data_IF_905086364038
#
_entry.id   IF_905086364038
#
_cell.length_a   1.000
_cell.length_b   1.000
_cell.length_c   1.000
_cell.angle_alpha   90.00
_cell.angle_beta   90.00
_cell.angle_gamma   90.00
#
_symmetry.space_group_name_H-M   'P 1'
#
loop_
_entity.id
_entity.type
_entity.pdbx_description
1 polymer ?
#
# COMPACT_ATOMS: atom_id res chain seq x y z
N UNK A 1 -3.17 20.29 -8.05
CA UNK A 1 -3.35 21.25 -7.74
C UNK A 1 -4.41 22.61 -8.04
N UNK A 2 -5.41 22.89 -6.41
CA UNK A 2 -6.58 23.15 -7.23
C UNK A 2 -6.59 24.83 -8.00
N UNK A 3 -5.17 25.49 -7.92
CA UNK A 3 -4.75 26.18 -8.38
C UNK A 3 -5.20 26.35 -10.39
N UNK A 4 -5.17 25.40 -10.51
CA UNK A 4 -5.61 25.11 -11.79
C UNK A 4 -6.73 25.78 -12.54
N UNK A 5 -7.54 24.77 -11.56
CA UNK A 5 -9.04 24.96 -11.89
C UNK A 5 -9.67 26.60 -11.48
N UNK A 6 -9.08 26.88 -10.64
CA UNK A 6 -8.99 28.27 -9.68
C UNK A 6 -9.22 29.57 -10.80
N UNK A 7 -7.79 29.36 -11.40
CA UNK A 7 -7.04 30.32 -12.73
C UNK A 7 -7.83 30.28 -13.87
N UNK A 8 -9.25 29.25 -14.45
CA UNK A 8 -9.20 28.58 -15.69
C UNK A 8 -9.40 29.87 -16.38
N UNK A 9 -10.70 30.58 -15.36
CA UNK A 9 -10.88 31.79 -16.41
C UNK A 9 -10.25 32.79 -16.75
N UNK A 10 -9.12 32.48 -15.96
CA UNK A 10 -8.14 33.95 -15.98
C UNK A 10 -7.24 32.97 -17.16
N UNK A 11 -7.19 32.36 -17.48
CA UNK A 11 -6.28 31.27 -19.05
C UNK A 11 -7.22 31.27 -20.10
N UNK A 12 -8.39 31.49 -19.63
CA UNK A 12 -9.71 31.43 -20.66
C UNK A 12 -11.06 32.07 -20.15
N UNK A 13 -10.69 33.23 -20.77
CA UNK A 13 -11.67 34.18 -20.47
C UNK A 13 -13.09 33.98 -21.05
N UNK A 14 -13.52 33.65 -21.86
CA UNK A 14 -14.43 33.39 -22.84
C UNK A 14 -15.10 32.06 -22.47
N UNK A 15 -14.23 31.42 -21.45
CA UNK A 15 -15.18 30.23 -21.01
C UNK A 15 -16.21 30.60 -20.29
N UNK A 16 -17.45 30.43 -20.53
CA UNK A 16 -18.56 30.48 -19.13
C UNK A 16 -18.47 29.09 -18.55
N UNK A 17 -18.81 30.00 -17.10
CA UNK A 17 -18.82 29.12 -15.55
C UNK A 17 -20.36 28.97 -15.66
N UNK A 18 -20.62 27.60 -15.13
CA UNK A 18 -21.83 27.23 -14.97
C UNK A 18 -21.80 26.45 -13.39
N UNK A 19 -22.41 27.23 -12.72
CA UNK A 19 -22.82 26.15 -11.22
C UNK A 19 -23.83 25.07 -11.02
N UNK A 20 -23.39 24.19 -10.64
CA UNK A 20 -24.03 23.02 -10.12
C UNK A 20 -24.27 23.44 -8.61
N UNK A 21 -25.62 24.02 -8.42
CA UNK A 21 -25.48 24.34 -6.61
C UNK A 21 -26.64 23.47 -6.23
N UNK A 22 -27.47 22.36 -6.87
CA UNK A 22 -28.24 21.32 -6.51
C UNK A 22 -27.75 20.06 -6.18
N UNK A 23 -27.65 19.40 -4.73
CA UNK A 23 -27.32 18.15 -4.49
C UNK A 23 -28.67 17.24 -4.43
N UNK A 24 -28.78 16.18 -5.42
CA UNK A 24 -30.03 15.37 -5.33
C UNK A 24 -29.51 14.48 -4.80
N UNK A 25 -28.49 13.74 -4.41
CA UNK A 25 -28.13 12.39 -3.87
C UNK A 25 -28.59 12.33 -2.54
N UNK A 26 -27.75 13.65 -1.46
CA UNK A 26 -27.71 13.48 -0.01
C UNK A 26 -29.21 13.85 0.52
N UNK A 27 -29.31 13.74 1.51
CA UNK A 27 -30.08 14.37 2.45
C UNK A 27 -29.18 15.57 3.50
N UNK A 28 -30.44 16.29 3.90
CA UNK A 28 -29.70 17.79 4.12
C UNK A 28 -28.82 17.53 5.15
N UNK A 29 -28.83 16.48 6.12
CA UNK A 29 -27.62 16.52 7.41
C UNK A 29 -26.99 16.15 6.65
N UNK A 30 -25.91 15.05 5.77
CA UNK A 30 -25.44 14.76 5.30
C UNK A 30 -24.36 15.93 4.38
N UNK A 31 -25.70 16.41 3.52
CA UNK A 31 -24.92 17.97 2.56
C UNK A 31 -24.44 18.66 3.95
N UNK A 32 -25.29 18.81 4.93
CA UNK A 32 -24.85 20.09 6.24
C UNK A 32 -22.85 20.01 6.50
N UNK A 33 -23.33 18.39 7.08
CA UNK A 33 -22.19 17.77 7.51
C UNK A 33 -20.94 17.89 6.31
N UNK A 34 -21.23 17.74 5.37
CA UNK A 34 -19.90 17.79 4.13
C UNK A 34 -19.70 19.09 3.73
N UNK A 35 -20.33 20.20 4.19
CA UNK A 35 -20.59 21.46 3.96
C UNK A 35 -19.44 21.90 4.89
N UNK A 36 -19.76 21.61 5.65
CA UNK A 36 -18.77 22.53 6.98
C UNK A 36 -17.14 21.85 7.05
N UNK A 37 -17.26 20.54 6.58
CA UNK A 37 -15.96 19.92 6.68
C UNK A 37 -14.98 20.48 5.36
N UNK A 38 -15.74 21.22 4.27
CA UNK A 38 -15.26 21.93 3.07
C UNK A 38 -14.56 23.01 3.14
N UNK A 39 -15.57 24.05 4.35
CA UNK A 39 -15.54 25.26 4.31
C UNK A 39 -14.44 25.34 5.18
N UNK A 40 -13.72 24.56 5.79
CA UNK A 40 -12.22 24.52 6.31
C UNK A 40 -10.67 25.08 4.62
N UNK A 41 -11.43 24.86 3.74
CA UNK A 41 -10.40 24.58 2.69
C UNK A 41 -11.01 25.89 2.16
N UNK A 42 -9.75 27.04 2.05
CA UNK A 42 -9.62 28.38 1.64
C UNK A 42 -9.85 28.73 0.18
N UNK A 43 -8.75 27.31 -0.13
CA UNK A 43 -8.58 27.67 -1.97
C UNK A 43 -9.93 26.73 -2.61
N UNK A 44 -10.77 27.18 -2.60
CA UNK A 44 -11.77 26.64 -3.18
C UNK A 44 -12.84 27.81 -4.34
N UNK A 45 -13.44 27.38 -5.37
CA UNK A 45 -14.87 28.36 -5.38
C UNK A 45 -15.61 28.24 -4.61
N UNK A 46 -16.17 29.23 -4.40
CA UNK A 46 -16.98 29.38 -3.03
C UNK A 46 -18.72 29.07 -3.48
N UNK A 47 -19.24 28.10 -3.05
CA UNK A 47 -20.59 27.67 -3.60
C UNK A 47 -21.35 27.29 -2.37
N UNK A 48 -22.83 27.58 -2.23
CA UNK A 48 -23.59 26.86 -1.65
C UNK A 48 -24.61 25.73 -1.69
N UNK A 49 -24.48 24.84 -1.67
CA UNK A 49 -25.06 23.69 -2.45
C UNK A 49 -26.64 23.73 -1.44
N UNK A 50 -27.44 23.41 -2.02
CA UNK A 50 -29.05 22.94 -1.51
C UNK A 50 -28.96 21.13 -1.95
N UNK A 51 -30.63 21.12 -1.23
CA UNK A 51 -30.80 19.70 -1.53
C UNK A 51 -32.18 19.58 -1.26
N UNK A 52 -33.19 18.95 -2.19
CA UNK A 52 -34.85 18.97 -2.04
C UNK A 52 -35.19 17.72 -1.13
N UNK A 53 -34.02 16.63 -0.76
CA UNK A 53 -33.95 15.59 -0.13
C UNK A 53 -34.25 15.74 1.56
N UNK A 54 -35.23 15.47 1.91
CA UNK A 54 -35.74 15.77 3.23
C UNK A 54 -34.51 15.09 4.64
N UNK A 55 -34.68 15.65 5.46
CA UNK A 55 -33.38 15.51 6.61
C UNK A 55 -33.43 14.08 6.97
N UNK A 56 -32.23 13.24 6.98
CA UNK A 56 -32.18 11.62 7.45
C UNK A 56 -31.60 11.51 8.52
N UNK A 57 -31.06 10.39 9.03
CA UNK A 57 -30.16 10.37 10.46
C UNK A 57 -28.70 11.58 10.29
N UNK A 58 -28.67 12.10 11.87
CA UNK A 58 -27.66 12.56 11.89
C UNK A 58 -26.78 11.77 11.22
N UNK A 59 -25.07 12.31 10.80
CA UNK A 59 -23.65 11.99 10.86
C UNK A 59 -23.43 11.83 12.11
N UNK A 60 -22.65 11.00 12.47
CA UNK A 60 -22.25 10.43 13.65
C UNK A 60 -20.59 10.27 13.19
N UNK A 61 -19.83 10.80 14.28
CA UNK A 61 -18.73 10.74 14.46
C UNK A 61 -18.12 9.92 15.86
N UNK A 62 -17.70 9.28 15.43
CA UNK A 62 -16.98 8.09 16.63
C UNK A 62 -15.31 7.90 16.45
N UNK A 63 -14.84 7.73 17.94
CA UNK A 63 -13.23 7.80 18.23
C UNK A 63 -12.80 6.58 18.93
N UNK A 64 -11.75 5.54 18.37
CA UNK A 64 -11.44 4.47 18.80
C UNK A 64 -10.14 5.22 19.18
N UNK A 65 -9.66 3.94 20.22
CA UNK A 65 -8.61 3.69 20.88
C UNK A 65 -7.16 3.26 20.02
N UNK A 66 -7.74 2.68 19.52
CA UNK A 66 -7.02 1.69 18.60
C UNK A 66 -8.12 0.97 17.26
N UNK A 67 -7.40 0.67 16.24
CA UNK A 67 -8.38 0.09 14.73
C UNK A 67 -8.60 -0.92 15.08
N UNK A 68 -8.47 -1.87 15.79
CA UNK A 68 -9.26 -3.05 15.74
C UNK A 68 -10.49 -2.81 16.67
N UNK A 69 -10.40 -1.51 17.49
CA UNK A 69 -11.98 -1.43 18.17
C UNK A 69 -12.81 -1.00 17.38
N UNK A 70 -12.20 -0.53 16.58
CA UNK A 70 -13.04 0.82 15.38
C UNK A 70 -13.03 -0.84 14.12
N UNK A 71 -12.95 -1.52 13.76
CA UNK A 71 -12.80 -2.72 13.01
C UNK A 71 -14.41 -3.53 13.55
N UNK A 72 -14.06 -4.03 14.92
CA UNK A 72 -14.85 -4.77 15.82
C UNK A 72 -16.24 -4.05 16.15
N UNK A 73 -16.28 -3.03 16.04
CA UNK A 73 -17.67 -1.78 16.73
C UNK A 73 -18.22 -2.02 15.18
N UNK A 74 -17.71 -1.60 14.15
CA UNK A 74 -18.44 -1.51 12.90
C UNK A 74 -19.26 -2.74 12.43
N UNK A 75 -18.42 -3.58 12.75
CA UNK A 75 -18.70 -5.52 12.35
C UNK A 75 -19.70 -5.73 13.21
N UNK A 76 -19.84 -5.33 14.76
CA UNK A 76 -20.58 -5.49 15.93
C UNK A 76 -22.10 -4.73 15.44
N UNK A 77 -21.74 -3.37 14.92
CA UNK A 77 -23.27 -2.98 14.55
C UNK A 77 -24.16 -3.03 13.11
N UNK A 78 -23.24 -4.18 12.01
CA UNK A 78 -23.62 -4.16 11.26
C UNK A 78 -24.37 -5.69 11.29
N UNK A 79 -23.83 -6.34 11.89
CA UNK A 79 -24.34 -7.62 12.39
C UNK A 79 -25.68 -7.74 13.07
N UNK A 80 -25.59 -6.51 14.31
CA UNK A 80 -27.00 -6.48 14.91
C UNK A 80 -27.76 -5.67 14.27
N UNK A 81 -27.62 -5.03 12.78
CA UNK A 81 -28.73 -4.74 11.82
C UNK A 81 -29.18 -6.43 11.25
N UNK A 82 -28.68 -7.05 10.75
CA UNK A 82 -28.57 -8.43 9.85
C UNK A 82 -29.70 -8.95 11.07
N UNK A 83 -28.79 -9.18 12.40
CA UNK A 83 -30.46 -10.11 13.31
C UNK A 83 -31.49 -9.07 13.84
N UNK A 84 -31.77 -8.21 13.37
CA UNK A 84 -32.89 -7.51 13.14
C UNK A 84 -33.81 -7.23 11.77
N UNK A 85 -33.23 -8.60 11.09
CA UNK A 85 -33.72 -8.53 9.26
C UNK A 85 -33.62 -7.50 8.20
N UNK A 86 -33.15 -6.30 8.98
CA UNK A 86 -32.77 -5.17 8.17
C UNK A 86 -31.42 -5.18 7.31
N UNK A 87 -31.86 -4.82 6.20
CA UNK A 87 -31.35 -4.81 4.62
C UNK A 87 -29.44 -4.21 4.64
N UNK A 88 -28.27 -4.57 4.49
CA UNK A 88 -26.85 -4.11 4.45
C UNK A 88 -26.49 -3.81 3.17
N UNK A 89 -27.52 -4.18 2.20
CA UNK A 89 -26.68 -4.39 0.67
C UNK A 89 -26.29 -3.07 0.50
N UNK A 90 -26.86 -1.89 0.56
CA UNK A 90 -26.39 -0.80 0.25
C UNK A 90 -25.40 0.20 1.55
N UNK A 91 -24.99 -0.46 1.87
CA UNK A 91 -24.22 0.21 3.12
C UNK A 91 -22.83 -0.21 2.54
N UNK A 92 -22.00 1.21 2.26
CA UNK A 92 -20.66 0.80 2.26
C UNK A 92 -19.95 1.43 2.84
N UNK A 93 -18.60 0.90 3.17
CA UNK A 93 -17.50 1.27 4.09
C UNK A 93 -16.23 2.19 3.32
N UNK A 94 -15.44 3.45 3.09
CA UNK A 94 -14.85 3.86 2.44
C UNK A 94 -13.29 3.68 3.73
N UNK A 95 -12.27 4.03 3.01
CA UNK A 95 -10.83 3.76 3.48
C UNK A 95 -10.13 4.79 2.54
N UNK A 96 -8.98 5.34 3.58
CA UNK A 96 -7.88 6.17 2.86
C UNK A 96 -7.28 5.16 1.84
N UNK A 97 -7.05 4.37 2.52
CA UNK A 97 -5.53 3.09 1.84
C UNK A 97 -6.42 1.85 1.70
N UNK A 98 -6.10 1.13 0.71
CA UNK A 98 -6.31 -0.45 0.77
C UNK A 98 -5.96 -1.28 1.86
N UNK A 99 -5.02 -0.83 2.35
CA UNK A 99 -4.31 -1.72 3.86
C UNK A 99 -5.51 -1.82 4.75
N UNK A 100 -5.53 -0.75 5.17
CA UNK A 100 -7.07 -0.19 6.20
C UNK A 100 -8.05 -1.45 5.88
N UNK A 101 -8.54 -1.77 4.56
CA UNK A 101 -9.52 -2.58 4.56
C UNK A 101 -9.16 -3.93 5.28
N UNK A 102 -8.16 -4.51 4.98
CA UNK A 102 -7.51 -5.82 5.65
C UNK A 102 -8.40 -6.30 7.13
N UNK A 103 -8.07 -5.06 8.47
CA UNK A 103 -8.72 -5.18 9.47
C UNK A 103 -9.99 -5.50 9.23
N UNK A 104 -10.94 -4.67 8.96
CA UNK A 104 -12.24 -5.36 8.76
C UNK A 104 -12.54 -6.22 7.80
N UNK A 105 -12.00 -6.46 6.96
CA UNK A 105 -12.25 -7.99 6.46
C UNK A 105 -12.44 -8.73 7.54
N UNK A 106 -11.40 -9.11 8.16
CA UNK A 106 -10.73 -10.18 9.01
C UNK A 106 -12.57 -10.23 10.03
N UNK A 107 -12.59 -8.60 10.55
CA UNK A 107 -13.87 -8.81 11.46
C UNK A 107 -15.37 -9.15 11.12
N UNK A 108 -15.73 -8.54 9.67
CA UNK A 108 -17.02 -9.32 8.73
C UNK A 108 -16.39 -10.78 8.61
N UNK A 109 -15.64 -11.71 8.37
CA UNK A 109 -15.39 -12.72 8.73
C UNK A 109 -16.00 -13.48 9.62
N UNK A 110 -14.95 -12.89 10.93
CA UNK A 110 -15.34 -13.26 12.00
C UNK A 110 -16.82 -13.16 12.67
N UNK A 111 -17.56 -12.45 12.11
CA UNK A 111 -19.24 -12.38 12.15
C UNK A 111 -20.22 -12.67 11.52
N UNK A 112 -19.42 -13.04 10.37
CA UNK A 112 -20.41 -13.90 9.39
C UNK A 112 -20.74 -12.91 8.64
N UNK A 113 -20.25 -12.13 8.32
CA UNK A 113 -21.11 -10.67 7.51
C UNK A 113 -20.78 -10.39 6.21
N UNK A 114 -21.67 -11.23 5.33
CA UNK A 114 -21.35 -10.78 4.07
C UNK A 114 -20.76 -9.68 3.04
N UNK A 115 -19.85 -9.62 2.65
CA UNK A 115 -19.54 -8.29 1.90
C UNK A 115 -18.62 -8.47 0.71
N UNK A 116 -18.52 -7.30 -0.45
CA UNK A 116 -18.09 -7.59 -1.46
C UNK A 116 -16.89 -6.71 -1.83
N UNK A 117 -15.79 -6.52 -2.45
CA UNK A 117 -14.92 -5.77 -2.37
C UNK A 117 -14.60 -5.05 -3.72
N UNK A 118 -14.70 -3.88 -3.97
CA UNK A 118 -14.40 -3.21 -4.93
C UNK A 118 -12.82 -3.63 -5.93
N UNK A 119 -11.81 -3.50 -4.90
CA UNK A 119 -10.33 -4.52 -5.17
C UNK A 119 -10.44 -5.40 -4.36
N UNK A 120 -9.05 -6.48 -4.67
CA UNK A 120 -8.40 -6.87 -4.18
C UNK A 120 -7.86 -6.36 -3.26
N UNK A 121 -7.74 -7.21 -1.64
CA UNK A 121 -6.60 -6.92 -0.47
C UNK A 121 -5.21 -6.80 -1.40
N UNK A 122 -4.19 -6.34 -1.02
CA UNK A 122 -3.21 -6.64 -1.31
C UNK A 122 -2.69 -7.41 -0.83
N UNK A 123 -2.21 -8.67 -1.45
CA UNK A 123 -1.56 -9.65 -1.29
C UNK A 123 0.18 -9.42 -0.96
N UNK A 124 0.84 -9.13 0.26
CA UNK A 124 1.90 -8.74 1.03
C UNK A 124 2.89 -9.63 0.82
N UNK A 125 3.13 -10.76 -0.02
CA UNK A 125 3.93 -11.57 -0.36
C UNK A 125 4.03 -11.70 -1.77
N UNK A 126 2.83 -10.71 -2.24
CA UNK A 126 3.50 -9.69 -3.78
C UNK A 126 4.31 -8.58 -3.98
N UNK A 127 4.26 -7.64 -2.35
CA UNK A 127 4.60 -6.73 -2.11
C UNK A 127 6.07 -6.92 -2.90
N UNK A 128 7.17 -5.71 -3.58
CA UNK A 128 8.33 -6.24 -3.90
C UNK A 128 9.23 -6.49 -2.87
N UNK A 129 9.12 -5.73 -2.06
CA UNK A 129 10.14 -6.38 -0.38
C UNK A 129 9.74 -7.73 0.08
N UNK A 130 8.72 -7.95 0.23
CA UNK A 130 8.53 -9.83 -0.03
C UNK A 130 9.37 -10.60 -1.18
N UNK A 131 9.16 -10.27 -2.11
CA UNK A 131 9.69 -10.81 -3.14
C UNK A 131 11.03 -10.79 -3.39
N UNK A 132 12.19 -9.55 -2.80
CA UNK A 132 13.06 -9.42 -2.26
C UNK A 132 13.24 -10.64 -1.37
N UNK A 133 12.93 -10.69 -0.30
CA UNK A 133 13.38 -11.90 0.98
C UNK A 133 12.89 -12.98 0.50
N UNK A 134 12.12 -13.36 -0.65
CA UNK A 134 12.01 -14.87 -0.92
C UNK A 134 12.86 -14.77 -2.26
N UNK A 135 13.56 -14.05 -2.72
CA UNK A 135 14.51 -14.11 -3.45
C UNK A 135 15.87 -14.32 -3.13
N UNK A 136 16.40 -13.69 -1.74
CA UNK A 136 17.37 -14.35 -0.85
C UNK A 136 17.37 -15.43 -0.47
N UNK A 137 15.59 -15.98 0.22
CA UNK A 137 15.89 -17.34 0.37
C UNK A 137 15.87 -18.25 -0.45
N UNK A 138 15.90 -18.10 -1.72
CA UNK A 138 15.76 -19.00 -2.80
C UNK A 138 17.03 -19.28 -3.21
N UNK A 139 17.88 -18.24 -3.16
CA UNK A 139 19.19 -18.05 -3.79
C UNK A 139 20.29 -18.46 -2.28
N UNK A 140 19.86 -18.51 -1.45
CA UNK A 140 20.16 -19.53 0.11
C UNK A 140 19.93 -21.41 -0.33
N UNK A 141 19.05 -21.41 -0.71
CA UNK A 141 18.76 -22.79 -1.32
C UNK A 141 19.13 -23.34 -2.05
N UNK A 142 19.54 -22.34 -2.94
CA UNK A 142 20.70 -23.09 -4.09
C UNK A 142 20.12 -22.49 -5.38
N UNK A 143 18.93 -21.49 -5.53
CA UNK A 143 18.83 -21.12 -6.76
C UNK A 143 19.72 -19.90 -7.34
N UNK A 144 20.19 -20.19 -8.77
CA UNK A 144 20.91 -19.52 -9.55
C UNK A 144 20.51 -18.85 -10.38
N UNK A 145 18.90 -19.13 -10.93
CA UNK A 145 18.62 -18.23 -11.75
C UNK A 145 19.04 -16.62 -12.18
N UNK A 146 18.91 -15.65 -13.33
CA UNK A 146 18.98 -14.77 -13.44
C UNK A 146 18.16 -14.27 -13.27
N UNK A 147 17.18 -14.51 -13.33
CA UNK A 147 15.74 -13.47 -12.33
C UNK A 147 16.08 -13.51 -11.38
N UNK A 148 16.01 -14.79 -10.44
CA UNK A 148 15.73 -14.60 -8.78
C UNK A 148 17.29 -13.60 -8.71
N UNK A 149 18.72 -13.78 -8.86
CA UNK A 149 19.39 -12.43 -8.92
C UNK A 149 19.21 -11.54 -9.19
N UNK A 150 18.32 -11.25 -10.18
CA UNK A 150 18.14 -9.28 -10.69
C UNK A 150 16.85 -8.36 -9.49
N UNK A 151 16.52 -9.60 -8.88
CA UNK A 151 15.66 -8.82 -7.62
C UNK A 151 16.26 -8.67 -6.67
N UNK A 152 17.48 -9.21 -6.12
CA UNK A 152 18.33 -9.26 -4.50
C UNK A 152 20.13 -8.28 -5.36
N UNK A 153 20.39 -8.48 -6.66
CA UNK A 153 21.80 -8.30 -7.19
C UNK A 153 22.16 -6.39 -6.13
N UNK A 154 21.46 -6.04 -6.41
CA UNK A 154 21.61 -4.77 -5.62
C UNK A 154 20.49 -3.99 -4.78
N UNK A 155 20.04 -4.93 -3.64
CA UNK A 155 19.33 -4.61 -2.89
C UNK A 155 20.00 -5.22 -1.52
N UNK A 156 20.60 -4.34 -0.65
CA UNK A 156 21.07 -3.43 -0.73
C UNK A 156 22.13 -3.02 -2.20
N UNK A 157 22.46 -1.80 -2.46
CA UNK A 157 23.56 -1.45 -3.58
C UNK A 157 24.81 -1.86 -3.58
N UNK A 158 24.83 -2.49 -4.55
CA UNK A 158 26.42 -3.57 -4.49
C UNK A 158 26.80 -3.16 -5.93
N UNK A 159 26.38 -2.15 -6.80
CA UNK A 159 26.98 -1.95 -7.95
C UNK A 159 27.14 -2.97 -8.76
N UNK A 160 26.44 -4.06 -8.72
CA UNK A 160 26.92 -5.06 -9.89
C UNK A 160 26.18 -4.91 -11.36
N UNK A 161 26.83 -5.18 -12.18
CA UNK A 161 26.07 -4.18 -13.59
C UNK A 161 25.49 -5.40 -14.13
N UNK A 162 24.28 -5.58 -15.14
CA UNK A 162 23.50 -6.64 -15.74
C UNK A 162 24.79 -6.93 -16.46
N UNK A 163 25.07 -6.41 -17.48
CA UNK A 163 26.38 -6.87 -18.26
C UNK A 163 27.45 -8.29 -17.90
N UNK A 164 27.40 -7.70 -16.30
CA UNK A 164 28.26 -8.96 -15.66
C UNK A 164 27.32 -10.43 -15.75
N UNK A 165 26.31 -10.41 -16.07
CA UNK A 165 25.33 -11.25 -15.84
C UNK A 165 25.23 -11.84 -17.55
N UNK A 166 26.44 -13.06 -17.79
CA UNK A 166 26.43 -13.54 -19.14
C UNK A 166 25.18 -14.48 -19.69
N UNK A 167 25.01 -15.09 -18.55
CA UNK A 167 24.03 -16.60 -18.69
C UNK A 167 22.43 -16.46 -18.07
N UNK A 168 21.60 -17.54 -18.37
CA UNK A 168 20.53 -17.43 -17.58
C UNK A 168 20.94 -17.95 -16.00
N UNK A 169 22.28 -18.81 -15.66
CA UNK A 169 22.43 -19.08 -14.37
C UNK A 169 23.77 -18.56 -13.67
N UNK A 170 23.47 -18.04 -12.66
CA UNK A 170 24.44 -17.04 -12.02
C UNK A 170 25.99 -18.01 -11.46
N UNK A 171 26.83 -17.75 -11.83
CA UNK A 171 28.29 -18.19 -11.45
C UNK A 171 29.08 -16.85 -10.88
N UNK A 172 28.85 -16.99 -9.04
CA UNK A 172 30.32 -16.22 -8.40
C UNK A 172 31.18 -16.14 -8.47
N UNK A 173 32.02 -17.06 -9.24
CA UNK A 173 33.10 -17.36 -10.23
C UNK A 173 33.23 -16.34 -11.28
N UNK A 174 32.65 -16.23 -11.87
CA UNK A 174 31.82 -15.61 -13.54
C UNK A 174 32.07 -14.08 -13.08
N UNK A 175 31.52 -13.70 -12.00
CA UNK A 175 31.23 -12.54 -11.42
C UNK A 175 32.30 -12.28 -11.04
N UNK A 176 33.29 -12.89 -10.30
CA UNK A 176 34.87 -12.21 -9.79
C UNK A 176 35.31 -11.88 -11.29
N UNK A 177 35.29 -13.10 -11.77
CA UNK A 177 36.33 -12.62 -13.04
C UNK A 177 36.00 -11.43 -14.19
N UNK A 178 35.25 -11.36 -14.57
CA UNK A 178 34.31 -10.20 -14.72
C UNK A 178 34.71 -8.83 -14.23
N UNK A 179 34.69 -8.90 -13.07
CA UNK A 179 35.30 -7.57 -12.33
C UNK A 179 36.60 -7.99 -11.29
N UNK A 180 37.60 -8.52 -12.09
CA UNK A 180 38.78 -9.27 -11.42
C UNK A 180 39.92 -8.08 -11.27
N UNK A 181 39.62 -6.60 -12.11
CA UNK A 181 40.17 -5.21 -12.15
C UNK A 181 39.79 -4.20 -11.36
N UNK A 182 38.87 -5.14 -10.10
CA UNK A 182 38.13 -4.00 -9.17
C UNK A 182 38.04 -4.79 -7.62
N UNK A 183 38.94 -5.17 -6.96
CA UNK A 183 39.02 -5.59 -5.73
C UNK A 183 37.93 -5.58 -5.16
N UNK A 184 37.65 -3.73 -4.99
CA UNK A 184 36.22 -3.59 -4.19
C UNK A 184 34.99 -4.50 -4.51
N UNK A 185 34.70 -4.64 -5.63
CA UNK A 185 33.80 -5.46 -5.94
C UNK A 185 34.14 -7.25 -5.77
N UNK A 186 35.51 -8.17 -6.11
CA UNK A 186 35.36 -9.06 -5.93
C UNK A 186 35.11 -9.18 -4.45
N UNK A 187 35.15 -8.21 -3.68
CA UNK A 187 35.39 -8.18 -1.89
C UNK A 187 33.42 -8.47 -1.56
N UNK A 188 32.72 -7.32 -2.53
CA UNK A 188 31.44 -7.11 -2.38
C UNK A 188 30.52 -8.50 -3.00
N UNK A 189 30.88 -9.05 -3.68
CA UNK A 189 30.63 -10.44 -4.68
C UNK A 189 30.89 -11.65 -3.47
N UNK A 190 32.09 -11.58 -3.12
CA UNK A 190 32.44 -12.49 -2.19
C UNK A 190 31.60 -12.54 -0.39
N UNK A 191 31.36 -11.54 -0.35
CA UNK A 191 30.39 -11.19 0.78
C UNK A 191 29.14 -11.62 0.49
N UNK A 192 28.03 -11.11 -0.98
CA UNK A 192 27.36 -11.76 -0.94
C UNK A 192 27.03 -12.90 -1.06
N UNK A 193 28.02 -13.77 -0.97
CA UNK A 193 28.13 -15.40 -1.70
C UNK A 193 27.95 -16.52 -0.10
N UNK A 194 29.41 -15.42 0.61
CA UNK A 194 29.02 -15.39 2.43
C UNK A 194 27.80 -15.78 3.02
N UNK A 195 27.30 -14.16 2.76
CA UNK A 195 25.92 -13.88 3.51
C UNK A 195 24.77 -15.12 3.15
N UNK A 196 25.29 -15.60 1.65
CA UNK A 196 23.88 -16.42 1.30
C UNK A 196 24.02 -18.03 1.87
N UNK A 197 25.60 -18.28 1.83
CA UNK A 197 25.69 -19.35 2.74
C UNK A 197 25.51 -19.82 3.83
N UNK A 198 25.54 -18.25 4.46
CA UNK A 198 25.02 -18.39 6.37
C UNK A 198 23.97 -18.45 6.60
N UNK A 199 22.98 -17.77 5.17
CA UNK A 199 21.37 -17.84 5.26
C UNK A 199 20.97 -19.39 4.94
N UNK A 200 21.47 -20.09 4.42
CA UNK A 200 20.99 -21.33 3.99
C UNK A 200 21.17 -22.43 5.91
N UNK A 201 21.67 -22.24 6.45
CA UNK A 201 21.97 -22.72 7.76
C UNK A 201 20.78 -21.65 8.71
N UNK A 202 20.53 -21.00 8.31
CA UNK A 202 19.45 -20.31 9.81
C UNK A 202 17.73 -20.52 9.56
N UNK A 203 17.10 -20.81 10.48
CA UNK A 203 16.02 -20.72 10.64
C UNK A 203 14.86 -19.60 9.92
N UNK A 204 14.19 -19.83 9.82
CA UNK A 204 13.09 -18.90 9.11
C UNK A 204 13.23 -17.50 9.67
N UNK A 205 12.99 -17.24 10.91
CA UNK A 205 12.64 -16.18 11.50
C UNK A 205 14.16 -15.77 11.81
N UNK A 206 15.53 -16.38 11.81
CA UNK A 206 17.04 -15.83 12.34
C UNK A 206 17.21 -15.83 10.58
N UNK A 207 16.50 -16.17 9.69
CA UNK A 207 17.43 -15.98 8.15
C UNK A 207 16.91 -14.63 7.75
N UNK A 208 15.43 -14.11 8.47
CA UNK A 208 14.76 -12.98 7.57
C UNK A 208 15.81 -11.41 8.41
N UNK A 209 15.59 -12.06 9.60
CA UNK A 209 16.79 -10.95 10.40
C UNK A 209 17.70 -10.93 9.78
N UNK A 210 18.74 -11.49 9.77
CA UNK A 210 19.57 -11.78 8.88
C UNK A 210 20.14 -10.48 7.75
N UNK A 211 18.99 -10.65 7.25
CA UNK A 211 18.28 -10.12 5.81
C UNK A 211 18.53 -8.74 6.53
N UNK A 212 17.71 -8.57 6.77
CA UNK A 212 16.98 -7.24 7.66
C UNK A 212 18.43 -6.60 7.99
N UNK A 213 19.30 -6.64 9.17
CA UNK A 213 20.14 -5.96 9.37
C UNK A 213 21.57 -6.29 9.46
N UNK A 214 22.18 -7.93 9.33
CA UNK A 214 23.28 -9.00 9.07
C UNK A 214 23.74 -8.33 7.38
N UNK A 215 22.55 -8.00 6.51
CA UNK A 215 23.25 -7.99 5.39
C UNK A 215 22.52 -6.37 4.81
N UNK A 216 22.22 -5.71 5.58
CA UNK A 216 21.99 -3.75 5.11
C UNK A 216 21.01 -3.91 4.34
N UNK A 217 19.46 -4.80 4.52
CA UNK A 217 18.70 -4.47 3.86
C UNK A 217 17.91 -3.50 4.50
N UNK A 218 17.92 -3.43 5.67
CA UNK A 218 16.93 -2.61 6.27
C UNK A 218 17.22 -0.67 6.38
N UNK A 219 18.40 -0.68 6.62
CA UNK A 219 19.00 0.68 6.35
C UNK A 219 18.90 0.87 4.83
N UNK A 220 19.07 -0.35 3.75
CA UNK A 220 18.86 0.22 1.96
C UNK A 220 17.25 0.77 2.18
N UNK A 221 16.10 0.05 3.13
CA UNK A 221 15.02 0.59 3.03
C UNK A 221 14.46 1.95 3.58
N UNK A 222 15.28 2.09 4.56
CA UNK A 222 15.07 3.64 5.40
C UNK A 222 15.50 4.64 4.32
N UNK A 223 16.40 4.19 3.19
CA UNK A 223 17.16 5.33 1.95
C UNK A 223 16.27 5.42 0.97
N UNK A 224 15.16 4.72 0.91
CA UNK A 224 14.09 4.29 -0.07
C UNK A 224 13.14 4.79 -0.23
#
# INVERSE_FOLDING_TARGET
>A
KPEIMLNFTKDYPEAKQVLLDVNYRCSSNILQTAMNVIDCNKKRFPKQLSTPNKAGSPVKLLEYENPREEYMSLAAALKKRLDREETIEDTAVLFRTNQEAEGLVGALMEYQIPFTMKEQLPNLFRHWISRNLQAYLKMAAGDRSRKIFLEIMNRPNRYIARDALGSSTISFGELREFYKDKDWMCDRITTLETHLRILSTLAPYAAINFIRKGMGYEEYLMEY
#
